data_IF_745778618725
#
_entry.id   IF_745778618725
#
_cell.length_a   1.000
_cell.length_b   1.000
_cell.length_c   1.000
_cell.angle_alpha   90.00
_cell.angle_beta   90.00
_cell.angle_gamma   90.00
#
_symmetry.space_group_name_H-M   'P 1'
#
loop_
_entity.id
_entity.type
_entity.pdbx_description
1 polymer ?
#
# COMPACT_ATOMS: atom_id res chain seq x y z
N UNK A 1 6.83 -3.95 10.44
CA UNK A 1 6.60 -5.00 9.83
C UNK A 1 6.70 -5.55 8.62
N UNK A 2 7.23 -6.52 7.88
CA UNK A 2 7.79 -6.98 6.26
C UNK A 2 6.14 -7.61 6.38
N UNK A 3 5.21 -7.12 5.05
CA UNK A 3 4.13 -8.51 4.71
C UNK A 3 5.13 -9.70 4.07
N UNK A 4 4.94 -10.74 3.92
CA UNK A 4 5.07 -11.93 3.19
C UNK A 4 4.68 -11.90 1.80
N UNK A 5 4.80 -10.75 1.21
CA UNK A 5 3.99 -10.56 0.00
C UNK A 5 5.99 -10.11 -0.99
N UNK A 6 6.17 -10.86 -1.93
CA UNK A 6 7.43 -10.28 -2.58
C UNK A 6 7.05 -9.23 -3.79
N UNK A 7 7.03 -7.94 -3.49
CA UNK A 7 6.86 -6.53 -4.40
C UNK A 7 7.94 -6.03 -5.13
N UNK A 8 7.50 -5.61 -6.37
CA UNK A 8 9.06 -5.13 -6.83
C UNK A 8 9.61 -4.59 -5.92
N UNK A 9 10.96 -4.10 -6.23
CA UNK A 9 11.65 -3.07 -5.90
C UNK A 9 11.22 -1.62 -6.05
N UNK A 10 10.62 -1.48 -7.15
CA UNK A 10 10.32 0.24 -7.73
C UNK A 10 8.87 0.36 -7.05
N UNK A 11 7.87 -0.57 -6.60
CA UNK A 11 6.35 -0.38 -6.06
C UNK A 11 6.91 -0.39 -4.10
N UNK A 12 7.80 -1.02 -3.37
CA UNK A 12 8.48 -1.17 -2.72
C UNK A 12 8.89 0.13 -2.28
N UNK A 13 9.77 0.94 -3.00
CA UNK A 13 10.58 2.01 -2.98
C UNK A 13 8.94 3.33 -2.90
N UNK A 14 8.00 3.16 -3.54
CA UNK A 14 6.96 4.08 -3.54
C UNK A 14 6.05 3.72 -2.84
N UNK A 15 5.99 3.11 -1.73
CA UNK A 15 5.31 2.73 -0.32
C UNK A 15 6.53 3.50 0.23
N UNK A 16 7.47 3.17 0.84
CA UNK A 16 8.55 3.94 1.72
C UNK A 16 8.25 5.23 1.05
N UNK A 17 8.33 5.61 -0.04
CA UNK A 17 8.03 7.43 -0.50
C UNK A 17 6.75 7.85 0.47
N UNK A 18 5.35 7.32 0.24
CA UNK A 18 4.65 7.19 0.73
C UNK A 18 4.45 7.35 2.21
N UNK A 19 4.77 6.50 3.15
CA UNK A 19 5.23 6.27 4.50
C UNK A 19 5.97 7.86 4.82
N UNK A 20 6.84 8.13 4.18
CA UNK A 20 7.63 8.91 4.99
C UNK A 20 6.87 10.55 4.31
N UNK A 21 6.28 10.61 3.48
CA UNK A 21 5.23 11.46 3.04
C UNK A 21 4.03 12.02 3.98
N UNK A 22 3.84 11.00 4.91
CA UNK A 22 2.62 10.94 5.64
C UNK A 22 3.13 10.72 7.46
N UNK A 23 4.28 10.25 7.56
CA UNK A 23 4.57 9.99 8.80
C UNK A 23 3.86 8.97 9.20
N UNK A 24 4.38 7.81 8.10
CA UNK A 24 3.70 6.43 8.76
C UNK A 24 5.01 5.34 8.73
N UNK A 25 4.54 4.69 9.98
CA UNK A 25 5.27 3.28 9.32
C UNK A 25 5.15 2.60 8.38
N UNK A 26 5.84 2.30 7.51
CA UNK A 26 5.58 0.98 6.62
C UNK A 26 4.93 0.18 6.46
N UNK A 27 4.21 -0.59 7.79
CA UNK A 27 3.69 -1.31 7.77
C UNK A 27 2.03 -0.74 7.51
N UNK A 28 1.93 0.82 8.36
CA UNK A 28 0.76 1.26 7.95
C UNK A 28 0.96 1.66 6.59
N UNK A 29 1.31 2.31 5.86
CA UNK A 29 1.51 2.45 4.50
C UNK A 29 1.40 1.45 3.60
N UNK A 30 1.91 0.39 4.15
CA UNK A 30 1.54 -0.67 3.37
C UNK A 30 0.08 -1.22 3.33
N UNK A 31 -0.74 -1.25 4.74
CA UNK A 31 -1.99 -1.47 4.69
C UNK A 31 -2.88 -0.83 4.25
N UNK A 32 -2.87 0.63 4.19
CA UNK A 32 -3.65 2.12 3.96
C UNK A 32 -3.58 1.62 2.45
N UNK A 33 -2.42 1.84 1.83
CA UNK A 33 -2.42 1.24 0.30
C UNK A 33 -2.99 0.38 0.03
N UNK A 34 -2.89 -1.02 0.59
CA UNK A 34 -3.68 -2.22 0.10
C UNK A 34 -5.57 -1.64 0.78
N UNK A 35 -5.60 -1.21 1.91
CA UNK A 35 -6.97 -1.23 1.92
C UNK A 35 -7.79 -0.26 0.73
N UNK A 36 -7.23 0.72 0.71
CA UNK A 36 -7.66 1.80 -0.55
C UNK A 36 -7.54 1.57 -1.84
N UNK A 37 -6.55 0.62 -2.12
CA UNK A 37 -6.92 -0.53 -3.68
C UNK A 37 -7.99 -1.44 -3.66
N UNK A 38 -8.07 -2.16 -2.21
CA UNK A 38 -8.56 -2.88 -2.35
C UNK A 38 -10.77 -2.16 -2.50
N UNK A 39 -10.98 -1.23 -1.22
CA UNK A 39 -11.88 -0.36 -1.51
C UNK A 39 -12.31 -0.04 -3.06
N UNK A 40 -11.46 0.58 -3.79
CA UNK A 40 -11.25 1.27 -4.99
C UNK A 40 -11.69 -0.09 -5.89
N UNK A 41 -11.62 -0.89 -5.75
CA UNK A 41 -11.73 -2.36 -6.47
C UNK A 41 -12.56 -2.59 -6.56
N UNK A 42 -13.08 -2.96 -5.43
CA UNK A 42 -14.72 -3.77 -4.97
C UNK A 42 -15.86 -2.66 -5.26
N UNK A 43 -15.29 -0.95 -5.29
CA UNK A 43 -16.15 -0.14 -5.83
C UNK A 43 -16.53 -0.44 -7.05
N UNK A 44 -15.37 -0.92 -7.96
CA UNK A 44 -15.03 -0.83 -9.80
C UNK A 44 -15.83 -1.94 -9.95
N UNK A 45 -15.99 -3.43 -9.06
CA UNK A 45 -16.16 -4.59 -9.92
C UNK A 45 -17.98 -4.26 -9.78
N UNK A 46 -18.22 -3.12 -8.83
CA UNK A 46 -20.00 -3.12 -8.66
C UNK A 46 -20.75 -2.07 -9.64
N UNK A 47 -19.63 -1.66 -10.87
CA UNK A 47 -20.35 -1.01 -11.60
C UNK A 47 -20.47 -1.12 -13.24
#
# INVERSE_FOLDING_TARGET
MRPNIDISHTLGGRVKDHAEANDLDLSEAYTEVLEAGLEATETQDQQ
#
